data_IF_729773764353
#
_entry.id   IF_729773764353
#
_cell.length_a   1.000
_cell.length_b   1.000
_cell.length_c   1.000
_cell.angle_alpha   90.00
_cell.angle_beta   90.00
_cell.angle_gamma   90.00
#
_symmetry.space_group_name_H-M   'P 1'
#
loop_
_entity.id
_entity.type
_entity.pdbx_description
1 polymer ?
#
# COMPACT_ATOMS: atom_id res chain seq x y z
N UNK A 1 -14.43 0.13 11.16
CA UNK A 1 -14.06 1.27 10.65
C UNK A 1 -14.68 2.82 11.59
N UNK A 2 -13.75 3.60 12.04
CA UNK A 2 -14.72 5.10 12.69
C UNK A 2 -15.11 5.47 11.90
N UNK A 3 -16.09 6.73 12.17
CA UNK A 3 -17.34 7.18 11.49
C UNK A 3 -16.50 8.60 11.38
N UNK A 4 -15.38 9.25 11.23
CA UNK A 4 -14.44 10.52 10.87
C UNK A 4 -13.05 9.95 10.66
N UNK A 5 -12.16 10.58 9.60
CA UNK A 5 -11.07 10.57 9.69
C UNK A 5 -10.39 11.03 10.96
N UNK A 6 -9.24 10.61 11.37
CA UNK A 6 -8.54 11.11 12.29
C UNK A 6 -7.28 12.13 11.54
N UNK A 7 -6.81 13.02 12.38
CA UNK A 7 -5.65 14.00 11.81
C UNK A 7 -4.60 14.04 12.84
N UNK A 8 -3.43 13.52 12.66
CA UNK A 8 -2.65 13.87 13.38
C UNK A 8 -1.48 14.79 13.54
N UNK A 9 -0.82 16.04 13.48
CA UNK A 9 0.43 16.19 13.67
C UNK A 9 1.28 16.80 14.68
N UNK A 10 2.59 16.43 14.34
CA UNK A 10 3.59 16.55 15.31
C UNK A 10 4.70 17.79 14.61
N UNK A 11 4.97 18.72 15.99
CA UNK A 11 6.46 19.44 14.84
C UNK A 11 7.76 19.16 15.77
N UNK A 12 8.74 18.62 15.13
CA UNK A 12 9.57 18.19 15.73
C UNK A 12 10.79 19.18 15.09
N UNK A 13 11.91 19.36 15.52
CA UNK A 13 13.70 19.43 14.90
C UNK A 13 13.43 18.69 13.67
N UNK A 14 13.07 18.47 12.46
CA UNK A 14 13.08 17.95 10.81
C UNK A 14 13.16 18.65 10.07
N UNK A 15 14.04 18.05 9.46
CA UNK A 15 13.91 19.16 7.92
C UNK A 15 13.60 18.63 6.65
N UNK A 16 12.67 17.55 7.03
CA UNK A 16 12.03 16.44 5.98
C UNK A 16 10.50 16.03 6.62
N UNK A 17 9.43 16.12 6.16
CA UNK A 17 8.14 15.99 6.37
C UNK A 17 8.28 14.21 6.23
N UNK A 18 6.93 14.07 7.46
CA UNK A 18 6.78 12.77 6.90
C UNK A 18 5.12 12.47 6.54
N UNK A 19 4.51 12.37 5.58
CA UNK A 19 2.98 12.34 5.77
C UNK A 19 2.73 10.50 5.87
N UNK A 20 1.54 10.04 6.98
CA UNK A 20 1.31 8.75 6.80
C UNK A 20 0.01 8.35 6.47
N UNK A 21 -0.62 8.04 6.08
CA UNK A 21 -1.64 7.90 5.72
C UNK A 21 -2.46 6.25 6.03
N UNK A 22 -2.93 5.88 6.94
CA UNK A 22 -3.20 4.54 7.19
C UNK A 22 -5.28 4.37 6.74
N UNK A 23 -5.20 3.41 5.77
CA UNK A 23 -6.50 2.76 5.31
C UNK A 23 -6.55 1.68 5.86
N UNK A 24 -8.11 1.44 6.45
CA UNK A 24 -8.90 0.10 6.55
C UNK A 24 -9.33 -0.30 5.37
N UNK A 25 -9.09 -1.74 5.67
CA UNK A 25 -9.91 -2.44 4.57
C UNK A 25 -11.40 -3.30 4.95
N UNK A 26 -12.44 -3.30 4.31
CA UNK A 26 -13.54 -3.76 4.71
C UNK A 26 -13.66 -5.54 3.67
N UNK A 27 -12.55 -5.99 3.23
CA UNK A 27 -13.02 -7.05 2.23
C UNK A 27 -11.77 -8.15 3.21
N UNK A 28 -12.83 -9.26 2.62
CA UNK A 28 -12.23 -10.66 3.15
C UNK A 28 -11.11 -11.11 2.30
N UNK A 29 -11.29 -10.60 0.80
CA UNK A 29 -10.49 -11.07 -0.09
C UNK A 29 -9.33 -10.37 -0.33
N UNK A 30 -8.05 -11.31 0.95
CA UNK A 30 -6.74 -11.48 0.97
C UNK A 30 -6.24 -11.15 -0.46
N UNK A 31 -6.05 -12.26 -1.16
CA UNK A 31 -5.51 -12.20 -2.29
C UNK A 31 -5.42 -10.73 -3.37
N UNK A 32 -7.07 -10.39 -3.85
CA UNK A 32 -7.29 -9.06 -4.43
C UNK A 32 -6.72 -8.30 -3.86
N UNK A 33 -6.59 -8.25 -2.00
CA UNK A 33 -5.75 -6.64 -1.44
C UNK A 33 -4.85 -6.75 -1.49
N UNK A 34 -3.64 -7.97 -1.51
CA UNK A 34 -2.72 -7.99 -1.60
C UNK A 34 -2.39 -7.01 -3.13
N UNK A 35 -2.70 -7.94 -4.40
CA UNK A 35 -2.66 -7.47 -5.64
C UNK A 35 -2.81 -5.86 -5.86
N UNK A 36 -4.05 -5.63 -4.99
CA UNK A 36 -4.56 -4.03 -5.44
C UNK A 36 -3.29 -3.03 -4.81
N UNK A 37 -2.80 -3.63 -3.45
CA UNK A 37 -1.76 -2.58 -2.48
C UNK A 37 -0.28 -2.90 -3.32
N UNK A 38 -0.42 -3.56 -4.22
CA UNK A 38 0.96 -3.49 -5.31
C UNK A 38 1.04 -2.80 -6.28
N UNK A 39 0.19 -2.88 -6.45
CA UNK A 39 -0.55 -1.91 -7.90
C UNK A 39 -0.73 -0.83 -7.29
N UNK A 40 -1.04 -0.01 -6.26
CA UNK A 40 -1.15 1.03 -5.64
C UNK A 40 0.34 1.46 -5.01
N UNK A 41 1.01 1.04 -4.20
CA UNK A 41 2.28 1.16 -3.30
C UNK A 41 2.92 0.38 -2.72
N UNK A 42 2.85 -0.74 -3.14
CA UNK A 42 3.76 -1.71 -2.67
C UNK A 42 4.76 -2.32 -3.46
N UNK A 43 4.79 -2.08 -4.83
CA UNK A 43 6.60 -2.57 -5.92
C UNK A 43 6.66 -0.89 -6.53
N UNK A 44 8.00 -0.71 -6.69
CA UNK A 44 8.78 0.16 -7.57
C UNK A 44 7.69 0.46 -8.76
N UNK A 45 7.00 -0.70 -9.35
CA UNK A 45 5.74 -0.24 -10.21
C UNK A 45 4.25 0.48 -10.23
N UNK A 46 4.43 0.70 -8.97
CA UNK A 46 3.29 1.02 -8.48
C UNK A 46 2.95 2.26 -8.62
N UNK A 47 1.66 2.94 -8.73
CA UNK A 47 1.10 3.78 -8.78
C UNK A 47 1.53 5.07 -8.13
N UNK A 48 1.81 4.91 -7.31
CA UNK A 48 2.28 5.95 -5.96
C UNK A 48 3.69 6.10 -6.10
N UNK A 49 4.53 5.35 -6.84
CA UNK A 49 6.33 5.36 -7.23
C UNK A 49 5.65 6.07 -8.50
N UNK A 50 5.27 5.61 -9.12
CA UNK A 50 5.42 6.14 -10.68
C UNK A 50 4.95 7.66 -10.65
N UNK A 51 3.78 7.96 -10.33
CA UNK A 51 2.90 8.93 -10.54
C UNK A 51 3.15 10.23 -9.38
N UNK A 52 3.19 9.80 -7.77
CA UNK A 52 3.80 10.82 -6.82
C UNK A 52 5.07 10.83 -6.57
N UNK A 53 6.27 9.82 -6.73
CA UNK A 53 7.53 10.62 -6.56
C UNK A 53 8.00 10.42 -7.89
N UNK A 54 7.78 9.95 -8.58
CA UNK A 54 8.85 10.03 -9.99
C UNK A 54 8.20 11.09 -11.07
N UNK A 55 7.02 11.06 -11.35
CA UNK A 55 5.84 12.20 -12.52
C UNK A 55 6.70 13.45 -11.73
N UNK A 56 5.80 13.57 -10.56
CA UNK A 56 5.10 14.53 -9.96
C UNK A 56 6.16 15.24 -8.92
N UNK A 57 7.63 14.63 -9.03
CA UNK A 57 8.60 15.00 -7.52
C UNK A 57 8.05 15.06 -6.20
N UNK A 58 6.75 15.14 -5.73
CA UNK A 58 5.91 15.54 -4.41
C UNK A 58 6.85 15.00 -3.25
N UNK A 59 7.24 13.38 -3.15
CA UNK A 59 8.36 12.63 -2.02
C UNK A 59 9.14 12.46 -2.78
N UNK A 60 10.47 11.90 -1.42
CA UNK A 60 11.54 11.53 -1.49
C UNK A 60 10.87 10.20 -1.96
N UNK A 61 10.00 9.34 -1.43
CA UNK A 61 9.40 8.38 -1.36
C UNK A 61 8.16 7.89 -0.74
N UNK A 62 7.60 7.35 -1.85
CA UNK A 62 5.97 6.77 -1.70
C UNK A 62 5.79 5.19 -1.59
N UNK A 63 5.53 4.76 -0.47
CA UNK A 63 4.90 3.56 -0.62
C UNK A 63 3.87 2.47 0.26
N UNK A 64 3.03 1.39 -0.01
CA UNK A 64 2.07 1.07 0.68
C UNK A 64 2.83 -0.29 1.00
N UNK A 65 1.83 -0.52 2.42
CA UNK A 65 2.11 -1.86 2.98
C UNK A 65 0.93 -2.95 3.51
N UNK A 66 -0.10 -4.08 2.72
CA UNK A 66 -0.79 -4.44 3.16
C UNK A 66 -0.81 -5.15 4.61
N UNK A 67 -0.84 -5.04 6.01
CA UNK A 67 -0.87 -5.57 6.99
C UNK A 67 -2.15 -6.32 6.91
N UNK A 68 -1.73 -7.73 6.37
CA UNK A 68 -3.17 -8.63 6.44
C UNK A 68 -3.89 -9.04 7.70
N UNK A 69 -3.32 -9.35 9.03
CA UNK A 69 -3.50 -9.50 9.97
C UNK A 69 -4.15 -8.56 10.80
N UNK A 70 -4.35 -6.87 9.95
CA UNK A 70 -5.11 -6.20 10.81
C UNK A 70 -6.23 -5.47 10.05
N UNK A 71 -6.36 -5.94 8.61
CA UNK A 71 -7.23 -5.32 7.98
C UNK A 71 -6.49 -3.83 7.35
N UNK A 72 -5.18 -3.96 7.31
CA UNK A 72 -4.94 -2.36 6.84
C UNK A 72 -3.95 -2.36 6.46
N UNK A 73 -4.07 -1.23 5.43
CA UNK A 73 -2.84 -0.22 4.51
C UNK A 73 -2.56 0.79 4.86
N UNK A 74 -1.57 0.86 5.66
CA UNK A 74 -0.46 1.86 5.99
C UNK A 74 0.10 2.50 4.34
N UNK A 75 0.30 3.89 4.48
CA UNK A 75 1.09 4.33 3.06
C UNK A 75 1.83 5.39 3.90
N UNK A 76 3.23 5.44 3.59
CA UNK A 76 4.63 6.02 3.74
C UNK A 76 5.17 7.22 3.04
N UNK A 77 5.00 8.35 3.08
CA UNK A 77 5.53 9.03 2.36
C UNK A 77 6.85 10.12 2.73
N UNK A 78 7.85 10.39 2.23
CA UNK A 78 8.92 11.33 2.95
C UNK A 78 8.44 12.34 1.98
N UNK A 79 7.98 13.99 2.54
CA UNK A 79 7.74 15.03 1.68
C UNK A 79 8.41 15.85 1.94
N UNK A 80 8.93 17.35 0.94
CA UNK A 80 8.56 18.41 2.03
C UNK A 80 7.54 18.79 2.51
N UNK A 81 7.70 19.94 3.21
CA UNK A 81 6.20 20.43 4.15
C UNK A 81 5.66 21.25 3.63
N UNK A 82 6.15 21.97 2.25
CA UNK A 82 4.66 22.69 0.99
C UNK A 82 4.15 21.44 0.22
N UNK A 83 4.63 20.87 -0.13
CA UNK A 83 3.94 19.63 -0.64
C UNK A 83 3.29 18.69 -0.09
N UNK A 84 2.73 19.02 0.97
CA UNK A 84 1.74 18.42 1.92
C UNK A 84 0.18 18.19 1.48
N UNK A 85 -0.21 18.94 1.08
CA UNK A 85 -1.38 19.15 0.49
C UNK A 85 -1.52 18.38 -1.06
N UNK A 86 -0.60 18.37 -1.78
CA UNK A 86 -0.73 18.22 -2.84
C UNK A 86 0.06 16.78 -3.03
N UNK A 87 0.57 16.28 -1.98
CA UNK A 87 1.03 14.68 -2.03
C UNK A 87 0.23 14.07 -1.49
N UNK A 88 -1.03 14.26 -0.79
CA UNK A 88 -1.95 13.99 0.11
C UNK A 88 -3.07 13.77 -0.76
N UNK A 89 -3.46 14.80 -1.52
CA UNK A 89 -4.64 14.74 -2.87
C UNK A 89 -3.81 13.48 -3.93
N UNK A 90 -2.81 13.56 -4.24
CA UNK A 90 -2.34 12.86 -4.83
C UNK A 90 -2.56 11.28 -4.93
N UNK A 91 -2.19 10.63 -3.57
CA UNK A 91 -2.18 9.37 -2.95
C UNK A 91 -3.50 8.91 -3.26
N UNK A 92 -4.33 9.92 -2.67
CA UNK A 92 -5.95 9.96 -2.57
C UNK A 92 -6.32 9.22 -4.33
N UNK A 93 -5.81 9.90 -5.08
CA UNK A 93 -6.76 9.88 -6.35
C UNK A 93 -5.80 9.04 -7.05
N UNK A 94 -4.39 8.53 -6.49
CA UNK A 94 -3.86 6.93 -6.78
C UNK A 94 -4.78 5.78 -6.58
N UNK A 95 -4.96 6.16 -5.56
CA UNK A 95 -6.21 4.54 -4.66
C UNK A 95 -7.23 5.02 -5.62
N UNK A 96 -8.02 6.16 -6.01
CA UNK A 96 -9.41 5.74 -6.68
C UNK A 96 -8.87 5.57 -8.09
N UNK A 97 -7.88 5.66 -8.58
CA UNK A 97 -7.73 4.75 -9.26
C UNK A 97 -7.39 3.45 -10.02
N UNK A 98 -6.90 2.97 -9.33
CA UNK A 98 -6.77 1.74 -8.26
C UNK A 98 -8.10 1.17 -8.01
N UNK A 99 -9.38 1.48 -7.28
CA UNK A 99 -10.47 1.15 -6.88
C UNK A 99 -12.02 1.68 -8.34
N UNK A 100 -11.42 2.32 -9.42
CA UNK A 100 -12.12 2.02 -10.36
C UNK A 100 -12.12 1.77 -11.62
N UNK A 101 -10.68 0.78 -11.26
CA UNK A 101 -10.12 0.21 -12.46
C UNK A 101 -9.01 0.75 -13.46
N UNK A 102 -9.14 1.89 -13.16
CA UNK A 102 -7.95 2.67 -13.97
C UNK A 102 -6.54 2.27 -14.06
N UNK A 103 -6.53 0.58 -14.66
CA UNK A 103 -5.42 0.31 -15.02
C UNK A 103 -5.09 -0.28 -16.23
N UNK A 104 -4.10 -0.46 -16.44
CA UNK A 104 -2.98 -0.61 -17.38
C UNK A 104 -2.68 -2.03 -17.14
N UNK A 105 -2.30 -2.92 -18.66
CA UNK A 105 -2.28 -4.13 -18.83
C UNK A 105 -0.72 -4.35 -18.40
N UNK A 106 0.22 -3.60 -18.59
CA UNK A 106 1.44 -3.80 -18.24
C UNK A 106 1.37 -3.61 -15.80
N UNK A 107 0.58 -2.88 -15.80
CA UNK A 107 1.08 -2.62 -14.35
C UNK A 107 0.35 -3.70 -13.77
N UNK A 108 -1.10 -4.12 -13.94
CA UNK A 108 -1.52 -5.77 -13.49
C UNK A 108 -0.56 -6.72 -13.97
N UNK A 109 0.32 -7.03 -15.05
CA UNK A 109 1.49 -8.02 -14.99
C UNK A 109 2.36 -7.92 -14.76
N UNK A 110 2.51 -6.67 -14.42
CA UNK A 110 4.01 -5.99 -13.28
C UNK A 110 3.50 -6.39 -12.16
N UNK A 111 2.55 -6.47 -11.37
CA UNK A 111 2.04 -6.63 -9.78
C UNK A 111 2.20 -7.85 -9.91
N UNK A 112 1.39 -8.89 -10.87
CA UNK A 112 1.35 -10.14 -10.53
C UNK A 112 2.60 -10.59 -11.03
N UNK A 113 3.48 -10.38 -11.72
CA UNK A 113 4.74 -11.19 -11.70
C UNK A 113 5.54 -10.67 -10.60
N UNK A 114 5.60 -9.90 -9.80
CA UNK A 114 6.47 -9.32 -8.73
C UNK A 114 5.63 -10.03 -7.30
N UNK A 115 4.43 -10.37 -7.03
CA UNK A 115 3.86 -11.55 -6.35
C UNK A 115 4.30 -12.76 -6.44
N UNK A 116 4.03 -13.64 -8.01
CA UNK A 116 4.56 -14.87 -8.11
C UNK A 116 5.80 -15.04 -7.86
N UNK A 117 6.78 -14.18 -8.15
CA UNK A 117 8.35 -14.49 -7.92
C UNK A 117 8.41 -14.30 -6.04
N UNK A 118 7.63 -13.46 -5.54
CA UNK A 118 7.73 -13.40 -4.35
C UNK A 118 7.70 -15.08 -3.47
N UNK A 119 6.11 -15.43 -4.48
CA UNK A 119 6.00 -16.66 -3.49
C UNK A 119 7.15 -18.21 -4.07
N UNK A 120 7.53 -17.47 -5.60
CA UNK A 120 8.38 -18.71 -5.80
C UNK A 120 9.90 -19.08 -5.26
N UNK A 121 9.88 -17.50 -4.30
CA UNK A 121 10.97 -17.45 -3.94
C UNK A 121 11.08 -18.15 -2.11
N UNK A 122 10.30 -17.69 -1.51
CA UNK A 122 9.66 -18.20 0.40
C UNK A 122 10.34 -19.58 0.19
N UNK A 123 10.81 -20.31 -0.28
CA UNK A 123 11.65 -21.94 -0.28
C UNK A 123 12.66 -21.52 -0.21
N UNK A 124 13.41 -20.14 -0.62
CA UNK A 124 14.81 -19.94 -1.04
C UNK A 124 15.76 -19.51 0.24
N UNK A 125 15.11 -19.15 1.58
CA UNK A 125 15.67 -19.15 2.54
C UNK A 125 14.86 -19.28 4.31
N UNK A 126 15.57 -19.76 4.71
CA UNK A 126 14.98 -20.41 6.31
C UNK A 126 14.01 -19.26 6.53
N UNK A 127 14.22 -17.41 6.75
CA UNK A 127 13.81 -16.52 7.26
C UNK A 127 12.47 -16.48 6.60
N UNK A 128 12.52 -16.18 4.82
CA UNK A 128 11.34 -16.11 4.22
C UNK A 128 10.19 -17.38 4.60
N UNK A 129 10.68 -18.73 4.43
CA UNK A 129 9.38 -19.71 4.84
C UNK A 129 9.24 -19.48 6.15
N UNK A 130 9.77 -19.21 7.38
CA UNK A 130 9.35 -18.97 8.95
C UNK A 130 8.29 -17.71 9.10
N UNK A 131 8.75 -16.67 8.49
CA UNK A 131 7.47 -15.34 8.30
C UNK A 131 6.69 -16.30 7.61
N UNK A 132 6.55 -16.82 6.74
CA UNK A 132 5.26 -16.85 6.12
C UNK A 132 4.52 -18.41 6.64
N UNK A 133 4.75 -18.85 7.30
CA UNK A 133 4.32 -19.68 7.88
C UNK A 133 3.68 -19.39 9.58
N UNK A 134 4.54 -18.71 9.95
CA UNK A 134 4.30 -17.83 10.95
C UNK A 134 2.96 -16.76 10.94
N UNK A 135 2.81 -16.44 9.68
CA UNK A 135 2.00 -15.72 9.44
C UNK A 135 0.73 -16.06 9.25
N UNK A 136 0.83 -17.27 8.86
CA UNK A 136 -0.39 -18.15 8.25
C UNK A 136 -0.96 -18.32 10.11
N UNK A 137 -0.38 -19.51 10.62
CA UNK A 137 -0.48 -19.93 12.38
C UNK A 137 -0.82 -18.38 12.70
N UNK A 138 -0.62 -17.25 13.16
CA UNK A 138 -0.85 -15.95 13.28
C UNK A 138 -2.27 -15.77 12.99
N UNK A 139 -3.03 -16.33 12.04
CA UNK A 139 -4.05 -15.35 11.53
C UNK A 139 -5.07 -16.65 10.95
N UNK A 140 -4.70 -18.18 11.83
CA UNK A 140 -5.25 -19.24 11.70
C UNK A 140 -5.70 -19.84 10.19
N UNK A 141 -4.59 -19.75 9.20
CA UNK A 141 -5.01 -19.48 8.02
C UNK A 141 -3.71 -21.02 7.35
N UNK A 142 -4.04 -22.00 6.58
CA UNK A 142 -3.25 -23.00 5.81
C UNK A 142 -3.06 -23.06 4.58
N UNK A 143 -2.73 -21.58 3.80
CA UNK A 143 -1.99 -21.98 2.53
C UNK A 143 -0.66 -21.74 2.52
N UNK A 144 -0.80 -22.66 1.11
CA UNK A 144 1.01 -22.98 1.10
C UNK A 144 1.08 -21.91 -0.10
N UNK A 145 2.43 -21.03 -0.03
CA UNK A 145 2.73 -20.08 -1.19
C UNK A 145 2.30 -20.44 -2.75
N UNK A 146 1.92 -21.71 -2.88
CA UNK A 146 1.41 -22.64 -4.13
C UNK A 146 0.09 -22.20 -4.03
N UNK A 147 -0.85 -22.24 -3.61
CA UNK A 147 -1.81 -22.03 -3.31
C UNK A 147 -2.39 -20.42 -3.53
N UNK A 148 -1.35 -19.53 -2.57
CA UNK A 148 -1.38 -17.97 -3.16
C UNK A 148 -1.19 -17.92 -4.26
N UNK A 149 -0.22 -17.95 -5.07
CA UNK A 149 0.71 -18.13 -6.39
C UNK A 149 -0.66 -18.04 -7.24
N UNK A 150 -1.78 -19.76 -7.21
CA UNK A 150 -2.56 -19.48 -8.00
C UNK A 150 -3.78 -18.61 -8.15
N UNK A 151 -3.94 -18.46 -6.86
CA UNK A 151 -4.46 -17.30 -6.55
C UNK A 151 -4.51 -15.85 -7.51
N UNK A 152 -3.35 -15.85 -7.37
CA UNK A 152 -2.77 -14.47 -8.13
C UNK A 152 -3.02 -14.64 -9.31
N UNK A 153 -2.72 -15.88 -10.15
CA UNK A 153 -2.52 -16.16 -11.62
C UNK A 153 -3.62 -16.13 -11.89
N UNK A 154 -5.12 -16.08 -11.25
CA UNK A 154 -6.11 -15.90 -11.62
C UNK A 154 -7.35 -14.35 -11.06
N UNK A 155 -5.86 -13.59 -10.74
CA UNK A 155 -6.82 -12.17 -10.66
C UNK A 155 -7.11 -11.91 -11.49
N UNK A 156 -8.51 -11.54 -11.43
CA UNK A 156 -8.77 -10.36 -12.28
C UNK A 156 -9.05 -8.74 -11.93
N UNK A 157 -8.78 -8.14 -12.80
CA UNK A 157 -9.31 -6.44 -12.72
C UNK A 157 -10.53 -6.09 -11.75
N UNK A 158 -11.46 -6.74 -12.17
CA UNK A 158 -13.03 -6.33 -11.43
C UNK A 158 -12.71 -7.10 -9.96
N UNK A 159 -12.30 -8.14 -9.66
CA UNK A 159 -11.86 -9.07 -8.52
C UNK A 159 -11.20 -7.62 -7.69
N UNK A 160 -10.05 -7.51 -8.05
CA UNK A 160 -9.06 -6.37 -7.75
C UNK A 160 -10.38 -5.43 -6.90
N UNK A 161 -10.42 -4.39 -8.26
CA UNK A 161 -11.59 -3.69 -8.19
C UNK A 161 -12.81 -3.50 -6.92
N UNK A 162 -13.00 -4.60 -6.93
CA UNK A 162 -14.19 -5.03 -5.44
C UNK A 162 -13.76 -4.96 -4.29
N UNK A 163 -12.18 -5.64 -3.98
CA UNK A 163 -11.63 -5.75 -2.69
C UNK A 163 -11.02 -4.61 -2.75
N UNK A 164 -10.50 -3.68 -3.38
CA UNK A 164 -10.33 -2.00 -3.37
C UNK A 164 -11.23 -1.15 -2.79
N UNK A 165 -12.27 -0.83 -3.33
CA UNK A 165 -13.81 0.08 -3.12
C UNK A 165 -13.74 -0.44 -1.84
N UNK A 166 -13.57 -1.19 -0.80
CA UNK A 166 -13.64 -1.41 0.77
C UNK A 166 -12.68 -0.95 1.75
N UNK A 167 -11.59 -0.02 0.87
CA UNK A 167 -10.57 0.28 1.60
C UNK A 167 -10.92 1.81 1.83
N UNK A 168 -10.51 2.60 3.15
CA UNK A 168 -10.94 3.92 3.19
C UNK A 168 -10.17 4.57 4.09
N UNK A 169 -10.00 5.73 4.19
CA UNK A 169 -9.19 6.47 5.02
C UNK A 169 -9.51 6.58 5.92
N UNK A 170 -9.05 6.55 7.22
CA UNK A 170 -8.90 6.21 8.65
C UNK A 170 -7.89 7.35 9.39
N UNK A 171 -7.02 7.12 9.26
CA UNK A 171 -5.99 8.32 10.05
C UNK A 171 -4.90 9.19 8.75
N UNK A 172 -4.52 10.04 9.01
CA UNK A 172 -3.84 10.87 8.56
C UNK A 172 -2.80 11.68 9.52
N UNK A 173 -1.54 11.12 9.53
CA UNK A 173 -0.49 11.59 10.51
C UNK A 173 0.62 12.31 9.21
N UNK A 174 0.81 13.55 9.87
CA UNK A 174 1.89 14.95 9.41
C UNK A 174 2.63 14.87 10.27
N UNK A 175 3.93 14.73 10.21
CA UNK A 175 5.70 15.38 10.63
C UNK A 175 6.14 16.45 9.85
N UNK A 176 5.93 17.21 10.93
CA UNK A 176 6.81 18.95 10.42
C UNK A 176 7.58 19.45 10.93
N UNK A 177 8.67 19.88 10.20
CA UNK A 177 9.59 20.92 11.18
C UNK A 177 9.04 21.79 11.91
N UNK A 178 9.57 22.51 12.44
CA UNK A 178 9.96 23.68 13.64
C UNK A 178 9.74 24.80 12.18
N UNK A 179 8.92 25.65 12.48
CA UNK A 179 9.31 26.50 11.49
C UNK A 179 10.27 27.65 11.85
N UNK A 180 11.36 27.64 10.72
CA UNK A 180 12.15 28.74 11.29
C UNK A 180 11.53 30.02 11.54
N UNK A 181 11.92 30.91 13.04
CA UNK A 181 11.28 31.85 13.39
C UNK A 181 12.15 32.94 12.58
N UNK A 182 11.51 33.63 11.75
CA UNK A 182 12.10 34.41 10.68
C UNK A 182 11.87 35.45 11.35
#
# INVERSE_FOLDING_TARGET
>A
CRESVQYVEDVLDVTQGKLGMGFSCGSDDMPALLMGNTLFGGSSNSKLFLNVREKLSLCYYASSLYHRQKGLIPVSSGIEFQNYQRAYDEIMAQLEAVQKGELEDWELEGARSTLLNSYATVGDSQGKLENFYLGQAATGQHETPADLARAIQDMTAERICRAMSTVKLDTVYFLKGKEAEA
#
